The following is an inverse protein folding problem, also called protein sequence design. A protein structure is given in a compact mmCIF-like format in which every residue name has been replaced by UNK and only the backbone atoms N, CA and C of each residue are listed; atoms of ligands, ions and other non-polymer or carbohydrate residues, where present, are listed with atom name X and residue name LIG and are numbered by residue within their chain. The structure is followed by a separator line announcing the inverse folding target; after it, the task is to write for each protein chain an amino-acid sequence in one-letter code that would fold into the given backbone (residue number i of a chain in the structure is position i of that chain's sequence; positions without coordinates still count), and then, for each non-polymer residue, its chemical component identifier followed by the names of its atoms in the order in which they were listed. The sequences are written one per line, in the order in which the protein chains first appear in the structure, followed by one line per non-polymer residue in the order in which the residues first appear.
data_IF_620715370614
#
_entry.id   IF_620715370614
#
_cell.length_a   1.000
_cell.length_b   1.000
_cell.length_c   1.000
_cell.angle_alpha   90.00
_cell.angle_beta   90.00
_cell.angle_gamma   90.00
#
_symmetry.space_group_name_H-M   'P 1'
#
loop_
_entity.id
_entity.type
_entity.pdbx_description
1 polymer ?
#
# COMPACT_ATOMS: atom_id res chain seq x y z
N UNK A 1 -11.62 20.18 -0.71
CA UNK A 1 -10.87 19.35 -1.35
C UNK A 1 -10.38 17.91 -0.50
N UNK A 2 -9.88 16.70 -0.88
CA UNK A 2 -9.29 15.82 -0.50
C UNK A 2 -7.81 15.63 -0.77
N UNK A 3 -6.82 15.26 0.50
CA UNK A 3 -5.52 14.85 0.40
C UNK A 3 -5.35 13.65 0.23
N UNK A 4 -4.35 12.81 -0.47
CA UNK A 4 -3.72 11.61 -0.72
C UNK A 4 -2.17 11.92 -0.49
N UNK A 5 -1.66 10.81 0.00
CA UNK A 5 -0.59 10.29 0.31
C UNK A 5 -0.57 8.71 -0.14
N UNK A 6 0.18 8.79 -1.15
CA UNK A 6 0.45 7.49 -1.97
C UNK A 6 1.59 7.09 -1.87
N UNK A 7 2.07 5.83 -1.29
CA UNK A 7 3.34 4.78 -1.37
C UNK A 7 3.37 3.90 -2.71
N UNK A 8 4.56 3.87 -3.00
CA UNK A 8 4.57 3.22 -5.05
C UNK A 8 3.48 3.79 -5.62
N UNK A 9 3.63 5.26 -6.00
CA UNK A 9 3.02 5.48 -6.94
C UNK A 9 3.47 6.16 -8.16
N UNK A 10 4.94 5.10 -8.25
CA UNK A 10 5.36 5.72 -10.38
C UNK A 10 4.66 4.82 -10.83
N UNK A 11 4.33 4.00 -10.72
CA UNK A 11 3.56 2.88 -11.94
C UNK A 11 2.16 1.82 -11.23
N UNK A 12 1.53 1.19 -11.77
CA UNK A 12 0.54 0.21 -11.38
C UNK A 12 -0.15 0.41 -10.41
N UNK A 13 -0.84 -0.41 -9.90
CA UNK A 13 -2.10 0.20 -8.70
C UNK A 13 -1.75 2.04 -7.97
N UNK A 14 -0.42 1.52 -7.56
CA UNK A 14 -0.23 2.95 -7.03
C UNK A 14 -0.05 5.04 -7.99
N UNK A 15 0.19 4.33 -9.17
CA UNK A 15 0.34 5.06 -9.90
C UNK A 15 -1.55 5.61 -10.48
N UNK A 16 -2.28 4.20 -10.56
CA UNK A 16 -3.88 4.60 -10.94
C UNK A 16 -4.96 5.38 -9.49
N UNK A 17 -4.51 4.98 -8.31
CA UNK A 17 -5.04 5.70 -7.47
C UNK A 17 -4.46 6.97 -7.60
N UNK A 18 -3.04 7.62 -7.54
CA UNK A 18 -3.17 9.32 -7.62
C UNK A 18 -3.85 9.39 -9.04
N UNK A 19 -3.66 8.87 -10.49
CA UNK A 19 -4.26 9.18 -11.35
C UNK A 19 -5.97 9.97 -10.81
N UNK A 20 -6.32 8.80 -10.47
CA UNK A 20 -7.95 8.96 -10.16
C UNK A 20 -8.56 10.17 -8.86
N UNK A 21 -7.07 10.10 -8.35
CA UNK A 21 -7.24 11.30 -6.87
C UNK A 21 -7.53 12.56 -7.66
N UNK A 22 -6.16 12.79 -8.54
CA UNK A 22 -6.21 14.01 -9.24
C UNK A 22 -7.52 14.35 -10.12
N UNK A 23 -7.63 13.59 -11.05
CA UNK A 23 -9.10 13.62 -11.98
C UNK A 23 -10.26 14.39 -10.89
N UNK A 24 -10.56 13.60 -9.71
CA UNK A 24 -10.95 14.30 -8.67
C UNK A 24 -11.30 15.54 -8.11
N UNK A 25 -10.57 16.18 -8.53
CA UNK A 25 -9.20 17.38 -8.15
C UNK A 25 -9.10 17.22 -6.59
N UNK A 26 -8.76 16.18 -6.14
CA UNK A 26 -7.44 15.88 -4.81
C UNK A 26 -5.85 16.68 -4.95
N UNK A 27 -5.63 16.80 -3.87
CA UNK A 27 -4.38 17.07 -3.95
C UNK A 27 -3.83 15.94 -3.71
N UNK A 28 -2.38 15.66 -3.95
CA UNK A 28 -1.73 13.82 -4.32
C UNK A 28 -0.45 14.52 -3.67
N UNK A 29 0.19 13.67 -2.71
CA UNK A 29 1.89 14.00 -2.34
C UNK A 29 1.94 12.11 -2.96
N UNK A 30 3.22 11.88 -3.89
CA UNK A 30 3.31 10.74 -4.16
C UNK A 30 4.73 10.57 -4.08
N UNK A 31 5.09 9.42 -2.68
CA UNK A 31 6.59 8.72 -2.57
C UNK A 31 6.73 7.58 -3.31
N UNK A 32 7.82 7.61 -3.93
CA UNK A 32 8.42 6.18 -4.82
C UNK A 32 9.85 6.72 -4.84
N UNK A 33 10.77 5.75 -5.07
CA UNK A 33 11.86 5.67 -5.42
C UNK A 33 12.44 6.10 -6.49
N UNK A 34 11.24 6.63 -7.64
CA UNK A 34 11.55 7.30 -9.08
C UNK A 34 10.28 7.96 -9.33
N UNK A 35 10.46 9.01 -8.97
CA UNK A 35 9.33 9.95 -9.76
C UNK A 35 8.80 10.31 -11.27
N UNK A 36 8.11 10.70 -11.29
CA UNK A 36 8.12 11.31 -13.28
C UNK A 36 8.90 12.22 -14.05
N UNK A 37 8.87 13.34 -12.35
CA UNK A 37 9.33 15.13 -13.28
C UNK A 37 8.02 16.00 -13.89
N UNK A 38 6.89 15.25 -14.01
CA UNK A 38 5.85 15.57 -14.58
C UNK A 38 5.79 16.58 -13.68
N UNK A 39 5.30 17.67 -13.83
CA UNK A 39 4.80 19.06 -13.55
C UNK A 39 3.04 18.85 -13.72
N UNK A 40 2.20 18.67 -12.96
CA UNK A 40 0.55 18.61 -13.05
C UNK A 40 0.01 18.91 -11.59
N UNK A 41 -1.07 20.01 -12.19
CA UNK A 41 -1.93 20.76 -10.53
C UNK A 41 -2.42 19.74 -10.05
N UNK A 42 -1.90 20.05 -8.52
CA UNK A 42 -2.22 18.97 -7.56
C UNK A 42 -1.39 18.01 -7.19
N UNK A 43 -0.53 17.41 -8.15
CA UNK A 43 0.80 16.70 -7.72
C UNK A 43 1.67 17.12 -7.27
N UNK A 44 2.14 16.70 -6.36
CA UNK A 44 3.44 16.71 -5.38
C UNK A 44 4.26 15.41 -5.69
N UNK A 45 5.69 15.06 -6.18
CA UNK A 45 5.66 13.72 -5.99
C UNK A 45 7.33 14.01 -5.45
N UNK A 46 7.76 12.70 -4.24
CA UNK A 46 8.74 12.88 -3.37
C UNK A 46 9.72 11.33 -3.91
N UNK A 47 11.13 11.96 -4.02
CA UNK A 47 11.71 10.34 -4.43
C UNK A 47 12.42 10.26 -3.20
N UNK A 48 11.89 8.94 -2.15
CA UNK A 48 12.20 7.71 -1.39
C UNK A 48 12.16 6.74 -1.44
N UNK A 49 13.81 6.27 -0.31
CA UNK A 49 13.34 4.82 -0.38
C UNK A 49 13.09 4.44 0.95
N UNK A 50 11.58 3.70 1.10
CA UNK A 50 10.97 3.24 2.39
C UNK A 50 12.01 2.16 2.76
N UNK A 51 13.34 1.39 2.49
CA UNK A 51 14.02 0.95 2.95
C UNK A 51 14.99 1.66 3.91
N UNK A 52 14.88 2.70 3.74
CA UNK A 52 15.73 3.75 4.74
C UNK A 52 14.59 4.54 5.28
N UNK A 53 14.47 3.95 6.91
CA UNK A 53 13.43 4.62 7.93
C UNK A 53 13.60 5.65 7.84
N UNK A 54 15.24 6.06 8.45
CA UNK A 54 15.89 7.30 8.90
C UNK A 54 15.33 8.26 7.83
N UNK A 55 15.36 8.43 6.43
CA UNK A 55 15.47 9.23 5.36
C UNK A 55 13.83 9.86 5.45
N UNK A 56 13.10 8.25 5.54
CA UNK A 56 11.42 8.00 5.18
C UNK A 56 10.56 8.90 6.56
N UNK A 57 11.37 8.64 7.56
CA UNK A 57 10.83 9.50 8.79
C UNK A 57 11.07 11.16 8.82
N UNK A 58 12.17 11.40 7.74
CA UNK A 58 12.65 12.85 7.80
C UNK A 58 11.86 13.30 6.43
N UNK A 59 11.93 13.16 5.78
CA UNK A 59 11.13 13.18 4.74
C UNK A 59 9.67 13.70 5.08
N UNK A 60 8.92 12.15 5.38
CA UNK A 60 7.71 12.07 6.28
C UNK A 60 7.34 13.56 6.58
N UNK A 61 7.98 14.38 8.01
CA UNK A 61 7.90 15.43 8.61
C UNK A 61 7.58 16.16 7.72
N UNK A 62 8.70 16.18 6.73
CA UNK A 62 8.44 17.97 5.85
C UNK A 62 7.17 17.71 5.01
N UNK A 63 7.13 16.31 4.26
CA UNK A 63 5.48 16.59 3.53
C UNK A 63 4.49 16.51 4.49
N UNK A 64 4.30 16.17 6.04
CA UNK A 64 3.49 16.47 6.84
C UNK A 64 3.04 17.58 7.15
N UNK A 65 4.31 18.31 8.08
CA UNK A 65 4.11 19.94 8.02
C UNK A 65 3.85 21.13 6.50
N UNK A 66 3.79 20.75 5.59
CA UNK A 66 3.37 21.12 4.53
C UNK A 66 2.07 20.94 4.08
N UNK A 67 1.29 19.90 4.75
CA UNK A 67 -0.09 19.74 4.52
C UNK A 67 -0.73 20.73 5.30
N UNK A 68 -1.55 21.81 4.53
CA UNK A 68 -2.48 22.68 5.13
C UNK A 68 -4.03 22.14 5.20
N UNK A 69 -4.48 21.47 6.64
CA UNK A 69 -5.32 20.58 6.94
C UNK A 69 -6.54 21.83 6.61
N UNK A 70 -6.71 22.95 7.25
CA UNK A 70 -7.77 23.76 6.98
C UNK A 70 -8.27 23.60 5.38
N UNK A 71 -7.52 23.56 4.26
CA UNK A 71 -7.87 23.15 2.64
C UNK A 71 -8.76 22.04 2.59
N UNK A 72 -8.66 20.32 3.51
CA UNK A 72 -9.15 19.34 3.51
C UNK A 72 -10.58 19.33 3.83
N UNK A 73 -11.19 18.61 3.57
CA UNK A 73 -12.16 17.31 4.13
C UNK A 73 -12.06 16.32 4.35
N UNK A 74 -10.92 15.40 3.45
CA UNK A 74 -10.59 13.99 4.10
C UNK A 74 -9.05 13.85 3.64
N UNK A 75 -8.49 13.34 4.63
CA UNK A 75 -6.95 13.04 4.26
C UNK A 75 -7.03 11.37 4.41
N UNK A 76 -6.30 10.74 3.32
CA UNK A 76 -5.74 9.39 3.20
C UNK A 76 -4.51 9.24 2.96
N UNK A 77 -4.12 8.31 3.67
CA UNK A 77 -2.49 7.43 3.68
C UNK A 77 -3.23 6.40 2.49
N UNK A 78 -2.23 6.13 1.70
CA UNK A 78 -2.20 4.71 0.70
C UNK A 78 -0.35 3.93 0.93
N UNK A 79 -0.95 2.76 1.88
CA UNK A 79 0.43 2.30 2.34
C UNK A 79 0.40 1.55 1.07
N UNK A 80 0.53 1.33 -0.19
CA UNK A 80 0.86 0.57 -1.78
C UNK A 80 2.23 0.07 -2.03
N UNK A 81 3.16 0.74 -1.66
CA UNK A 81 4.53 0.03 -1.86
C UNK A 81 4.98 -1.40 -1.10
N UNK A 82 5.22 -1.60 -2.31
CA UNK A 82 5.78 -3.30 -1.39
C UNK A 82 6.64 -4.28 -2.79
N UNK A 83 7.07 -5.46 -2.31
CA UNK A 83 8.08 -5.97 -3.17
C UNK A 83 7.54 -7.58 -2.29
N UNK A 84 7.98 -8.52 -3.45
CA UNK A 84 7.09 -9.35 -3.06
C UNK A 84 8.93 -10.78 -2.96
N UNK A 85 10.33 -10.21 -3.36
CA UNK A 85 11.61 -10.68 -3.21
C UNK A 85 11.88 -10.56 -1.97
N UNK A 86 13.08 -11.31 -1.05
CA UNK A 86 13.03 -12.70 -2.06
C UNK A 86 11.99 -13.88 -2.43
N UNK A 87 11.88 -14.35 -3.12
CA UNK A 87 11.00 -15.54 -3.94
C UNK A 87 12.24 -16.63 -3.87
N UNK A 88 12.18 -17.12 -2.76
CA UNK A 88 13.28 -18.78 -2.31
C UNK A 88 12.45 -19.28 -0.86
N UNK A 89 13.49 -20.67 -0.81
CA UNK A 89 12.94 -20.76 0.53
C UNK A 89 13.44 -20.11 1.55
N UNK A 90 12.51 -20.52 2.56
CA UNK A 90 12.84 -19.32 4.04
C UNK A 90 14.64 -20.24 4.05
N UNK A 91 14.93 -21.14 4.19
CA UNK A 91 16.63 -21.36 4.37
C UNK A 91 17.77 -20.57 3.81
N UNK A 92 17.12 -20.26 2.65
CA UNK A 92 18.38 -19.85 1.54
C UNK A 92 18.47 -18.19 1.37
N UNK A 93 16.92 -17.55 2.06
CA UNK A 93 16.92 -16.10 2.56
C UNK A 93 18.27 -15.32 3.11
N UNK A 94 19.06 -14.46 2.81
CA UNK A 94 19.92 -13.86 3.55
C UNK A 94 19.30 -12.93 4.42
N UNK A 95 20.18 -12.40 5.39
CA UNK A 95 19.92 -11.70 6.31
C UNK A 95 19.17 -9.81 5.82
N UNK A 96 20.26 -9.73 4.94
CA UNK A 96 19.94 -8.26 4.37
C UNK A 96 18.76 -8.74 3.43
N UNK A 97 18.37 -9.46 2.55
CA UNK A 97 16.98 -9.89 1.83
C UNK A 97 16.17 -9.40 2.70
N UNK A 98 16.16 -10.25 4.11
CA UNK A 98 14.91 -10.62 4.67
C UNK A 98 14.77 -8.78 5.77
N UNK A 99 15.36 -8.40 5.96
CA UNK A 99 15.65 -7.07 6.68
C UNK A 99 15.29 -5.87 5.26
N UNK A 100 15.31 -5.89 4.28
CA UNK A 100 14.89 -5.01 2.78
C UNK A 100 13.42 -5.45 2.81
N UNK A 101 13.07 -6.78 2.96
CA UNK A 101 11.58 -7.18 2.62
C UNK A 101 10.79 -6.81 4.16
N UNK A 102 11.15 -7.04 5.29
CA UNK A 102 10.16 -6.96 5.98
C UNK A 102 9.95 -4.94 6.19
N UNK A 103 11.47 -4.62 5.93
CA UNK A 103 11.49 -2.83 6.28
C UNK A 103 10.05 -2.11 5.39
N UNK A 104 10.51 -2.50 4.00
CA UNK A 104 9.37 -2.25 2.81
C UNK A 104 8.39 -2.71 3.15
N UNK A 105 7.31 -3.99 3.22
CA UNK A 105 6.56 -4.33 3.26
C UNK A 105 5.83 -4.16 4.69
N UNK A 106 6.25 -3.71 5.73
CA UNK A 106 5.75 -4.12 7.31
C UNK A 106 5.93 -2.95 8.19
N UNK A 107 7.20 -2.26 8.18
CA UNK A 107 7.72 -1.83 9.31
C UNK A 107 7.91 -0.10 8.33
N UNK A 108 8.35 0.05 7.41
CA UNK A 108 7.49 1.79 6.62
C UNK A 108 5.97 1.75 6.67
N UNK A 109 5.17 0.86 6.49
CA UNK A 109 3.70 1.11 6.69
C UNK A 109 3.49 0.97 7.81
N UNK A 110 3.76 0.87 8.93
CA UNK A 110 3.49 1.02 10.47
C UNK A 110 4.16 2.36 10.87
N UNK A 111 5.36 2.83 10.19
CA UNK A 111 5.93 3.57 10.70
C UNK A 111 5.33 5.19 10.07
N UNK A 112 4.87 4.92 9.08
CA UNK A 112 4.09 6.08 8.22
C UNK A 112 2.60 6.13 8.54
N UNK A 113 1.67 5.42 9.32
CA UNK A 113 0.91 5.60 9.56
C UNK A 113 0.79 5.95 11.04
N UNK A 114 1.69 5.18 11.85
CA UNK A 114 1.70 6.20 13.16
C UNK A 114 1.97 7.89 12.67
N UNK A 115 3.37 7.93 11.92
CA UNK A 115 3.60 9.56 11.70
C UNK A 115 1.60 10.21 10.95
N UNK A 116 1.48 9.86 10.06
CA UNK A 116 -0.14 10.27 9.54
C UNK A 116 -1.00 10.40 10.92
N UNK A 117 -1.22 9.34 11.42
CA UNK A 117 -1.79 9.86 12.91
C UNK A 117 -2.07 11.06 13.67
N UNK A 118 -0.38 10.65 13.95
CA UNK A 118 -0.40 11.78 15.45
C UNK A 118 -0.26 13.35 14.37
N UNK A 119 0.21 13.01 12.71
CA UNK A 119 0.09 14.54 12.47
C UNK A 119 -1.59 15.04 12.20
N UNK A 120 -2.71 14.45 12.09
CA UNK A 120 -3.97 14.57 11.81
C UNK A 120 -4.77 14.15 13.01
N UNK A 121 -4.20 14.47 14.04
CA UNK A 121 -4.73 13.87 15.82
C UNK A 121 -5.82 14.97 15.86
N UNK A 122 -5.94 16.21 15.61
CA UNK A 122 -6.69 16.96 15.88
C UNK A 122 -7.94 17.60 14.28
N UNK A 123 -6.87 16.90 13.54
CA UNK A 123 -8.14 17.10 12.06
C UNK A 123 -9.81 16.76 12.89
N UNK A 124 -10.53 17.39 12.53
CA UNK A 124 -12.05 16.89 12.17
C UNK A 124 -12.61 16.68 11.11
N UNK A 125 -12.22 16.65 9.97
CA UNK A 125 -12.45 15.51 8.78
C UNK A 125 -12.17 14.36 8.79
N UNK A 126 -12.91 13.52 7.61
CA UNK A 126 -12.57 12.10 7.57
C UNK A 126 -10.50 11.85 7.48
N UNK A 127 -10.42 10.76 8.21
CA UNK A 127 -9.46 10.02 8.00
C UNK A 127 -9.03 8.63 7.74
N UNK A 128 -8.61 8.52 6.54
CA UNK A 128 -8.14 6.83 6.52
C UNK A 128 -7.10 6.51 6.15
N UNK A 129 -6.46 5.44 6.52
CA UNK A 129 -5.05 4.36 6.27
C UNK A 129 -5.58 3.52 5.54
N UNK A 130 -5.31 2.85 4.26
CA UNK A 130 -5.59 1.91 3.59
C UNK A 130 -3.89 1.10 2.92
N UNK A 131 -4.30 0.36 3.90
CA UNK A 131 -2.49 -1.01 3.41
C UNK A 131 -2.88 -1.70 2.41
N UNK A 132 -1.84 -2.03 1.56
CA UNK A 132 -2.31 -2.54 0.09
C UNK A 132 -2.08 -4.11 0.79
N UNK A 133 -2.38 -5.22 0.89
CA UNK A 133 -2.15 -6.17 1.42
C UNK A 133 -1.99 -7.86 0.18
N UNK A 134 -2.14 -8.84 0.55
CA UNK A 134 -2.48 -9.57 -0.40
C UNK A 134 -2.92 -10.77 0.42
N UNK A 135 -3.75 -11.96 -0.51
CA UNK A 135 -4.14 -13.22 -0.30
C UNK A 135 -2.93 -14.30 0.16
N UNK A 136 -1.92 -14.20 0.06
CA UNK A 136 -0.57 -14.55 0.60
C UNK A 136 -0.98 -13.96 2.20
N UNK A 137 -1.40 -13.14 3.01
CA UNK A 137 -1.34 -12.58 4.26
C UNK A 137 -2.53 -13.85 4.88
N UNK A 138 -2.89 -14.86 4.31
CA UNK A 138 -4.31 -15.64 4.22
C UNK A 138 -3.80 -17.00 3.98
N UNK A 139 -2.70 -17.34 2.87
CA UNK A 139 -2.65 -18.49 2.44
C UNK A 139 -1.11 -18.36 2.43
N UNK A 140 -0.37 -19.61 2.70
CA UNK A 140 0.93 -19.84 2.63
C UNK A 140 1.54 -20.47 1.11
N UNK A 141 2.42 -19.91 0.65
CA UNK A 141 3.17 -20.05 -0.54
C UNK A 141 4.51 -20.85 -0.40
N UNK A 142 4.74 -21.63 -0.48
CA UNK A 142 6.43 -22.43 -0.95
C UNK A 142 7.15 -21.60 -1.55
N UNK A 143 8.33 -20.61 -1.13
CA UNK A 143 9.47 -19.80 -1.59
C UNK A 143 8.64 -17.96 -1.53
N UNK A 144 7.59 -18.39 -0.26
CA UNK A 144 7.14 -16.65 -0.29
C UNK A 144 6.97 -16.77 1.53
N UNK A 145 7.89 -17.40 2.35
CA UNK A 145 7.61 -17.21 3.61
C UNK A 145 7.94 -15.49 4.25
N UNK A 146 8.55 -15.01 3.83
CA UNK A 146 8.83 -13.58 4.24
C UNK A 146 7.72 -12.38 3.98
N UNK A 147 7.25 -12.77 2.16
CA UNK A 147 5.85 -12.18 2.05
C UNK A 147 4.65 -12.55 2.50
N UNK A 148 4.27 -13.55 2.54
CA UNK A 148 3.04 -14.23 3.15
C UNK A 148 3.46 -13.77 4.93
N UNK A 149 4.14 -13.85 5.34
CA UNK A 149 4.64 -13.28 7.20
C UNK A 149 4.40 -11.27 7.00
N UNK A 150 5.42 -10.78 6.30
CA UNK A 150 5.00 -9.63 5.82
C UNK A 150 3.40 -9.21 5.97
N UNK A 151 2.58 -9.54 5.61
CA UNK A 151 1.46 -9.15 4.72
C UNK A 151 0.54 -9.99 5.39
N UNK A 152 0.70 -11.06 6.12
CA UNK A 152 -0.24 -11.52 7.36
C UNK A 152 -0.38 -10.54 9.12
N UNK A 153 1.60 -9.75 8.95
CA UNK A 153 1.95 -8.70 10.18
C UNK A 153 1.13 -7.57 9.64
N UNK A 154 0.45 -7.30 8.63
CA UNK A 154 0.63 -5.91 8.19
C UNK A 154 -0.90 -6.11 8.16
N UNK A 155 -1.22 -7.14 7.94
CA UNK A 155 -3.52 -7.48 8.53
C UNK A 155 -3.36 -7.55 9.97
N UNK A 156 -2.56 -8.01 10.60
CA UNK A 156 -2.31 -7.87 12.15
C UNK A 156 -2.46 -6.67 12.55
N UNK A 157 -1.49 -5.72 12.08
CA UNK A 157 -1.57 -4.42 12.20
C UNK A 157 -2.87 -3.34 12.38
N UNK A 158 -2.99 -3.61 11.19
CA UNK A 158 -4.57 -3.34 10.76
C UNK A 158 -5.50 -3.24 11.55
N UNK A 159 -5.62 -4.72 12.04
CA UNK A 159 -7.04 -5.02 13.04
C UNK A 159 -6.73 -4.10 14.46
N UNK A 160 -5.60 -4.28 15.25
CA UNK A 160 -5.00 -3.91 16.18
C UNK A 160 -4.88 -2.48 16.08
N UNK A 161 -4.25 -2.07 15.30
CA UNK A 161 -4.52 -0.03 14.84
C UNK A 161 -6.31 0.27 15.12
N UNK A 162 -6.92 -0.60 14.25
CA UNK A 162 -8.54 -0.08 13.89
C UNK A 162 -9.44 -0.48 15.73
N UNK A 163 -8.88 -1.13 16.43
CA UNK A 163 -9.09 -1.44 17.72
C UNK A 163 -8.80 -0.37 18.65
N UNK A 164 -8.00 -0.03 18.42
CA UNK A 164 -7.02 1.09 19.33
C UNK A 164 -7.56 2.85 19.02
N UNK A 165 -8.55 2.71 17.72
CA UNK A 165 -8.98 4.10 17.60
C UNK A 165 -10.42 3.90 18.38
N UNK A 166 -11.24 2.78 18.49
CA UNK A 166 -11.98 2.97 19.02
C UNK A 166 -12.40 3.54 20.53
N UNK A 167 -11.48 3.77 20.79
CA UNK A 167 -11.21 4.96 22.29
C UNK A 167 -11.29 6.42 21.54
N UNK A 168 -10.62 6.57 20.64
CA UNK A 168 -10.53 7.98 20.42
C UNK A 168 -11.43 8.63 19.74
N UNK A 169 -11.03 10.01 20.52
CA UNK A 169 -12.51 11.34 20.01
C UNK A 169 -12.55 11.36 18.58
N UNK A 170 -11.65 11.52 17.68
CA UNK A 170 -11.61 11.86 16.20
C UNK A 170 -10.57 10.61 15.38
N UNK A 171 -11.24 9.61 15.59
CA UNK A 171 -10.48 8.25 15.13
C UNK A 171 -9.65 8.06 13.75
N UNK A 172 -8.91 7.87 13.10
CA UNK A 172 -8.46 7.50 12.17
C UNK A 172 -9.10 5.63 11.60
N UNK A 173 -9.81 5.77 10.70
CA UNK A 173 -9.85 4.32 10.06
C UNK A 173 -8.63 4.00 8.77
N UNK A 174 -8.55 2.79 9.40
CA UNK A 174 -7.73 2.21 8.95
C UNK A 174 -7.68 0.65 8.49
N UNK A 175 -7.95 0.49 6.84
CA UNK A 175 -7.99 -0.42 6.52
C UNK A 175 -7.05 -1.65 5.86
N UNK A 176 -6.92 -2.34 5.10
CA UNK A 176 -5.93 -3.17 4.64
C UNK A 176 -7.11 -3.78 3.53
N UNK A 177 -6.62 -3.86 2.21
CA UNK A 177 -7.14 -4.27 0.61
C UNK A 177 -6.35 -5.27 0.19
N UNK A 178 -6.89 -6.26 0.10
CA UNK A 178 -6.36 -7.48 -0.80
C UNK A 178 -6.65 -7.41 -2.65
N UNK A 179 -5.95 -6.84 -3.17
CA UNK A 179 -6.28 -6.46 -4.83
C UNK A 179 -6.65 -8.04 -5.55
N UNK A 180 -5.87 -9.15 -4.84
CA UNK A 180 -6.04 -10.06 -5.90
C UNK A 180 -5.04 -9.66 -6.69
N UNK A 181 -4.77 -10.66 -7.77
CA UNK A 181 -3.48 -10.57 -8.97
C UNK A 181 -4.09 -10.07 -9.81
N UNK A 182 -3.05 -9.00 -10.25
CA UNK A 182 -2.93 -7.52 -11.14
C UNK A 182 -1.83 -7.46 -11.88
N UNK A 183 -2.12 -7.19 -13.31
CA UNK A 183 -1.19 -7.08 -14.30
C UNK A 183 0.08 -6.17 -14.26
N UNK A 184 0.88 -6.33 -13.29
CA UNK A 184 1.87 -5.41 -12.98
C UNK A 184 3.26 -5.89 -13.04
N UNK A 185 4.32 -5.16 -12.79
CA UNK A 185 5.55 -5.62 -12.86
C UNK A 185 5.81 -6.65 -11.82
N UNK A 186 5.37 -6.40 -10.84
CA UNK A 186 5.15 -7.42 -9.41
C UNK A 186 5.46 -8.77 -9.95
N UNK A 187 4.20 -8.61 -11.01
CA UNK A 187 3.46 -9.90 -11.88
C UNK A 187 4.87 -10.54 -12.58
N UNK A 188 5.54 -9.59 -13.20
CA UNK A 188 6.53 -10.04 -13.99
C UNK A 188 7.47 -10.51 -12.98
N UNK A 189 8.35 -10.40 -12.50
CA UNK A 189 9.21 -10.68 -11.38
C UNK A 189 8.79 -12.32 -10.85
N UNK A 190 7.29 -12.28 -10.62
CA UNK A 190 6.52 -13.39 -10.03
C UNK A 190 6.57 -14.44 -11.20
N UNK A 191 6.35 -14.37 -12.41
CA UNK A 191 6.42 -15.02 -13.63
C UNK A 191 8.15 -15.73 -13.89
N UNK A 192 9.20 -14.66 -13.57
CA UNK A 192 10.41 -15.00 -14.02
C UNK A 192 11.37 -15.79 -12.99
N UNK A 193 10.94 -16.23 -11.64
CA UNK A 193 10.96 -17.25 -11.01
C UNK A 193 11.48 -18.42 -11.38
N UNK A 194 12.03 -19.47 -10.51
CA UNK A 194 12.12 -20.71 -11.09
C UNK A 194 10.69 -21.49 -10.18
N UNK A 195 10.83 -22.78 -10.60
CA UNK A 195 9.68 -23.17 -10.28
C UNK A 195 10.67 -24.39 -8.70
N UNK A 196 11.45 -24.17 -8.57
CA UNK A 196 12.46 -24.96 -7.65
C UNK A 196 11.95 -23.59 -6.48
N UNK A 197 11.87 -22.16 -6.75
CA UNK A 197 12.17 -21.14 -5.62
C UNK A 197 11.06 -20.75 -5.44
N UNK A 198 9.32 -21.13 -6.38
CA UNK A 198 8.43 -20.97 -6.53
C UNK A 198 7.58 -21.88 -7.21
N UNK A 199 6.88 -22.71 -6.44
CA UNK A 199 6.24 -23.87 -6.41
C UNK A 199 5.21 -23.40 -7.45
N UNK A 200 4.17 -22.44 -6.81
CA UNK A 200 2.98 -21.54 -7.29
C UNK A 200 3.05 -21.38 -8.64
N UNK A 201 4.35 -21.09 -9.52
CA UNK A 201 4.65 -20.10 -10.60
C UNK A 201 3.34 -20.15 -12.33
N UNK A 202 3.63 -21.74 -11.91
CA UNK A 202 2.86 -22.15 -13.07
C UNK A 202 1.03 -21.73 -13.38
N UNK A 203 0.44 -21.13 -11.87
CA UNK A 203 -0.83 -20.82 -11.77
C UNK A 203 -0.81 -19.43 -12.65
N UNK A 204 0.66 -18.64 -11.66
CA UNK A 204 0.79 -17.09 -12.13
C UNK A 204 0.97 -17.16 -13.56
N UNK A 205 1.86 -17.82 -14.61
CA UNK A 205 1.58 -18.07 -15.82
C UNK A 205 0.66 -17.57 -16.30
N UNK A 206 -0.38 -19.18 -16.14
CA UNK A 206 -1.42 -19.17 -16.68
C UNK A 206 -2.52 -17.95 -17.03
N UNK A 207 -2.57 -17.25 -15.71
CA UNK A 207 -3.76 -16.46 -15.36
C UNK A 207 -3.33 -15.14 -15.92
N UNK A 208 -1.60 -15.04 -17.15
CA UNK A 208 -1.42 -14.24 -17.80
C UNK A 208 -2.07 -14.84 -18.94
N UNK A 209 -1.59 -15.73 -19.25
CA UNK A 209 -2.13 -16.71 -20.76
C UNK A 209 -3.28 -16.50 -21.01
N UNK A 210 -4.48 -16.62 -19.98
CA UNK A 210 -5.81 -16.56 -20.00
C UNK A 210 -6.73 -15.32 -20.01
N UNK A 211 -5.50 -14.03 -19.98
CA UNK A 211 -5.86 -12.87 -20.08
C UNK A 211 -6.81 -12.38 -18.74
N UNK A 212 -6.55 -13.38 -17.26
CA UNK A 212 -7.57 -13.24 -15.80
C UNK A 212 -7.01 -12.54 -14.86
N UNK A 213 -6.08 -12.07 -15.11
CA UNK A 213 -5.32 -11.04 -14.57
C UNK A 213 -5.97 -8.81 -14.28
N UNK A 214 -6.26 -8.52 -13.41
CA UNK A 214 -7.16 -7.66 -13.59
C UNK A 214 -6.47 -6.24 -13.73
N UNK A 215 -6.47 -5.27 -14.62
CA UNK A 215 -6.15 -3.91 -14.52
C UNK A 215 -5.76 -3.19 -12.71
N UNK A 216 -5.32 -2.36 -12.70
CA UNK A 216 -4.87 -1.41 -11.56
C UNK A 216 -6.04 -0.31 -12.00
N UNK A 217 -6.67 0.08 -12.52
CA UNK A 217 -7.27 1.48 -13.08
C UNK A 217 -8.51 0.84 -12.17
N UNK A 218 -9.17 -0.87 -12.73
CA UNK A 218 -10.16 -1.31 -11.99
C UNK A 218 -9.95 -1.18 -10.69
N UNK A 219 -8.54 -2.01 -9.93
CA UNK A 219 -8.70 -2.41 -8.10
C UNK A 219 -8.79 -0.79 -7.57
N UNK A 220 -8.13 -0.01 -8.76
CA UNK A 220 -8.02 1.63 -8.23
C UNK A 220 -9.54 1.87 -7.69
N UNK A 221 -10.09 2.32 -8.68
CA UNK A 221 -11.71 2.41 -8.72
C UNK A 221 -12.79 1.87 -7.90
N UNK A 222 -12.11 0.48 -7.46
CA UNK A 222 -13.26 0.01 -6.22
C UNK A 222 -12.64 0.61 -4.45
N UNK A 223 -11.34 0.45 -4.97
CA UNK A 223 -10.48 1.43 -3.20
C UNK A 223 -11.15 2.52 -3.15
N UNK A 224 -11.00 3.74 -4.54
CA UNK A 224 -11.66 5.16 -4.14
C UNK A 224 -13.35 4.87 -3.62
N UNK A 225 -14.01 4.23 -4.29
CA UNK A 225 -15.32 4.21 -3.57
C UNK A 225 -15.38 3.62 -2.36
N UNK A 226 -14.59 2.64 -1.91
CA UNK A 226 -14.48 1.82 -0.47
C UNK A 226 -14.57 3.24 0.09
N UNK A 227 -13.27 4.09 0.06
CA UNK A 227 -12.85 5.12 0.83
C UNK A 227 -13.96 6.04 1.25
N UNK A 228 -14.57 6.32 0.01
CA UNK A 228 -15.72 7.30 -0.23
C UNK A 228 -17.09 6.60 0.39
N UNK A 229 -17.25 5.30 0.71
CA UNK A 229 -18.35 4.91 1.33
C UNK A 229 -18.20 4.45 3.01
N UNK A 230 -17.36 5.08 3.69
CA UNK A 230 -16.57 4.63 4.76
C UNK A 230 -16.33 3.69 5.62
N UNK A 231 -15.69 3.30 5.30
CA UNK A 231 -15.19 1.53 5.46
C UNK A 231 -15.07 1.36 6.96
N UNK A 232 -15.46 -0.12 7.40
CA UNK A 232 -15.57 -0.16 8.91
C UNK A 232 -14.00 -0.61 9.24
N UNK A 233 -13.73 0.11 10.28
CA UNK A 233 -12.47 -0.24 10.91
C UNK A 233 -12.01 -1.40 10.96
N UNK A 234 -10.15 -1.56 11.04
CA UNK A 234 -9.93 -2.45 11.30
C UNK A 234 -9.79 -3.79 10.05
N UNK A 235 -10.83 -3.66 9.16
CA UNK A 235 -11.72 -4.68 8.17
C UNK A 235 -10.28 -4.81 7.27
N UNK A 236 -9.89 -6.30 6.89
CA UNK A 236 -9.43 -6.93 5.74
C UNK A 236 -10.51 -6.97 4.70
N UNK A 237 -10.58 -6.33 3.83
CA UNK A 237 -11.01 -6.49 2.48
C UNK A 237 -10.42 -7.26 1.12
N UNK A 238 -11.34 -8.33 0.55
CA UNK A 238 -10.55 -8.59 -0.46
C UNK A 238 -11.14 -8.51 -1.77
N UNK A 239 -10.78 -8.38 -2.78
CA UNK A 239 -11.28 -8.01 -4.10
C UNK A 239 -12.72 -8.43 -4.38
N UNK A 240 -12.35 -10.16 -4.15
CA UNK A 240 -13.80 -11.01 -4.48
C UNK A 240 -15.18 -10.64 -3.66
N UNK A 241 -14.99 -9.80 -3.10
CA UNK A 241 -16.22 -9.12 -1.96
C UNK A 241 -16.87 -8.22 -3.18
N UNK A 242 -15.89 -7.88 -4.34
CA UNK A 242 -16.62 -6.54 -5.34
C UNK A 242 -16.93 -6.69 -6.88
N UNK A 243 -17.17 -8.03 -6.52
CA UNK A 243 -17.13 -9.16 -8.09
C UNK A 243 -18.80 -9.39 -8.27
#
# INVERSE_FOLDING_TARGET
MQFFLITGASKGLGRALAEQALQEGAEVVALSRTISGEKREGLTEYSVDLTDLAETERQMKVILDRADEKRYSAVTLINNAGMVEPIKRAKEASAEELNRHYTLNLTAPVLLSQMFTKRFEAFSGSKTIVNITSGAAKNPYKGWSAYCSSKAGLDMFTRTFGFEQEDEELPVRMLSFSPGVMDTDMQAVIRSSSKEDFHDIDRFRNLKETNSLRSPEYIAGVIRSLIAGEPENGRIYDIKEFL
#
